data_IF_002602430995
#
_entry.id   IF_002602430995
#
_cell.length_a   1.000
_cell.length_b   1.000
_cell.length_c   1.000
_cell.angle_alpha   90.00
_cell.angle_beta   90.00
_cell.angle_gamma   90.00
#
_symmetry.space_group_name_H-M   'P 1'
#
loop_
_entity.id
_entity.type
_entity.pdbx_description
1 polymer ?
#
# COMPACT_ATOMS: atom_id res chain seq x y z
N UNK A 1 24.37 15.13 -6.63
CA UNK A 1 24.30 14.33 -6.10
C UNK A 1 23.43 13.10 -5.94
N UNK A 2 24.28 12.24 -6.49
CA UNK A 2 24.45 10.69 -6.64
C UNK A 2 23.71 9.95 -5.46
N UNK A 3 22.49 9.29 -5.14
CA UNK A 3 22.04 9.11 -3.75
C UNK A 3 22.64 7.60 -3.88
N UNK A 4 23.78 7.28 -2.66
CA UNK A 4 24.35 5.78 -2.35
C UNK A 4 23.67 4.93 -2.23
N UNK A 5 24.17 4.00 -3.39
CA UNK A 5 23.74 2.93 -3.25
C UNK A 5 22.95 1.90 -2.71
N UNK A 6 21.34 2.58 -3.09
CA UNK A 6 20.41 2.11 -2.00
C UNK A 6 19.80 0.96 -2.61
N UNK A 7 20.16 -0.11 -1.43
CA UNK A 7 19.63 -1.92 -1.65
C UNK A 7 17.93 -1.60 -1.84
N UNK A 8 17.53 -1.72 -3.34
CA UNK A 8 15.80 -2.26 -3.47
C UNK A 8 15.46 -3.33 -2.19
N UNK A 9 14.19 -3.59 -2.33
CA UNK A 9 14.11 -4.35 -1.06
C UNK A 9 12.05 -4.43 -1.24
N UNK A 10 12.22 -6.15 -0.59
CA UNK A 10 10.51 -6.32 -0.23
C UNK A 10 10.18 -5.77 1.31
N UNK A 11 9.57 -4.87 1.17
CA UNK A 11 8.69 -4.80 2.58
C UNK A 11 7.15 -5.59 2.91
N UNK A 12 7.18 -6.01 3.95
CA UNK A 12 5.82 -6.55 4.75
C UNK A 12 4.96 -5.01 5.32
N UNK A 13 4.42 -4.39 4.27
CA UNK A 13 3.57 -3.39 4.95
C UNK A 13 2.12 -4.13 4.93
N UNK A 14 1.68 -3.90 6.17
CA UNK A 14 -0.06 -4.22 6.97
C UNK A 14 -0.29 -5.36 5.88
N UNK A 15 0.47 -6.65 5.89
CA UNK A 15 0.32 -7.88 5.35
C UNK A 15 0.54 -7.93 3.63
N UNK A 16 1.18 -6.45 3.57
CA UNK A 16 1.04 -6.54 1.83
C UNK A 16 2.76 -6.47 1.39
N UNK A 17 3.05 -7.65 0.44
CA UNK A 17 4.67 -7.40 0.20
C UNK A 17 4.94 -5.86 -0.70
N UNK A 18 5.74 -5.30 -0.52
CA UNK A 18 6.00 -3.78 -1.39
C UNK A 18 7.54 -3.76 -1.42
N UNK A 19 7.05 -3.75 -2.96
CA UNK A 19 8.83 -3.55 -3.59
C UNK A 19 9.08 -2.17 -3.61
N UNK A 20 10.42 -1.67 -2.95
CA UNK A 20 10.79 -0.40 -2.55
C UNK A 20 12.04 0.13 -3.40
N UNK A 21 12.02 0.88 -4.06
CA UNK A 21 13.85 1.22 -4.65
C UNK A 21 14.67 1.35 -3.95
N UNK A 22 14.66 1.75 -2.53
CA UNK A 22 16.04 2.27 -1.35
C UNK A 22 15.14 1.89 0.06
N UNK A 23 15.99 1.79 0.80
CA UNK A 23 15.83 1.72 2.51
C UNK A 23 14.73 2.66 2.74
N UNK A 24 13.24 2.31 2.97
CA UNK A 24 12.10 3.30 2.95
C UNK A 24 12.21 3.45 4.67
N UNK A 25 12.36 5.30 4.89
CA UNK A 25 12.19 5.85 6.37
C UNK A 25 10.97 5.53 7.29
N UNK A 26 11.09 5.05 8.35
CA UNK A 26 10.26 5.01 9.26
C UNK A 26 8.94 5.74 9.24
N UNK A 27 9.08 6.90 8.81
CA UNK A 27 7.49 7.64 8.47
C UNK A 27 7.19 7.17 6.80
N UNK A 28 8.06 6.79 6.03
CA UNK A 28 7.40 6.14 4.68
C UNK A 28 6.90 4.93 4.96
N UNK A 29 7.44 4.34 5.84
CA UNK A 29 6.24 2.85 6.36
C UNK A 29 5.18 3.32 6.87
N UNK A 30 5.01 4.07 7.61
CA UNK A 30 3.51 4.41 8.65
C UNK A 30 2.51 5.00 7.23
N UNK A 31 2.99 5.50 6.68
CA UNK A 31 2.08 5.97 5.37
C UNK A 31 2.14 5.27 4.43
N UNK A 32 2.68 3.99 4.43
CA UNK A 32 2.16 3.38 3.22
C UNK A 32 1.19 2.34 4.33
N UNK A 33 1.23 2.08 5.14
CA UNK A 33 0.77 1.11 5.83
C UNK A 33 -0.84 1.94 5.98
N UNK A 34 -1.14 2.93 6.36
CA UNK A 34 -2.18 3.66 6.11
C UNK A 34 -2.80 3.52 4.88
N UNK A 35 -1.90 4.09 3.68
CA UNK A 35 -2.65 3.84 2.43
C UNK A 35 -3.00 2.39 2.10
N UNK A 36 -2.33 1.08 2.42
CA UNK A 36 -2.89 0.07 2.18
C UNK A 36 -4.28 -0.28 3.26
N UNK A 37 -4.23 -0.41 4.25
CA UNK A 37 -5.35 -0.51 5.08
C UNK A 37 -6.31 0.64 4.65
N UNK A 38 -6.00 1.59 4.08
CA UNK A 38 -7.21 2.46 3.55
C UNK A 38 -8.21 1.95 1.99
N UNK A 39 -7.06 1.62 1.34
CA UNK A 39 -7.60 0.86 0.27
C UNK A 39 -8.14 -0.95 0.59
N UNK A 40 -7.83 -1.36 1.27
CA UNK A 40 -7.69 -2.41 2.01
C UNK A 40 -10.10 -2.31 2.47
N UNK A 41 -9.90 -1.47 2.78
CA UNK A 41 -10.59 -1.19 3.74
C UNK A 41 -12.41 -0.87 2.52
N UNK A 42 -11.72 0.55 1.62
CA UNK A 42 -12.46 0.81 0.29
C UNK A 42 -12.69 -0.50 -0.50
N UNK A 43 -11.95 -1.47 -0.66
CA UNK A 43 -12.14 -2.95 -1.13
C UNK A 43 -13.48 -3.54 -0.58
N UNK A 44 -13.50 -3.72 0.72
CA UNK A 44 -14.63 -4.60 1.28
C UNK A 44 -15.75 -3.55 1.38
N UNK A 45 -15.54 -2.14 1.99
CA UNK A 45 -16.69 -1.40 1.73
C UNK A 45 -17.62 -0.72 0.52
N UNK A 46 -17.03 -0.99 -0.46
CA UNK A 46 -17.39 -0.74 -1.44
C UNK A 46 -16.85 1.09 -1.99
N UNK A 47 -16.54 1.84 -0.85
CA UNK A 47 -15.88 3.39 -0.87
C UNK A 47 -15.41 3.70 -0.23
N UNK A 48 -13.92 4.08 0.46
CA UNK A 48 -13.65 4.92 1.32
C UNK A 48 -12.60 6.17 1.31
N UNK A 49 -12.52 7.18 1.52
CA UNK A 49 -12.03 8.11 1.74
C UNK A 49 -11.20 8.02 2.56
N UNK A 50 -9.90 8.45 2.83
CA UNK A 50 -9.07 8.94 4.03
C UNK A 50 -7.76 9.75 3.10
N UNK A 51 -7.69 11.07 4.24
CA UNK A 51 -7.25 11.86 4.54
C UNK A 51 -5.72 11.92 5.00
N UNK A 52 -5.14 11.14 4.34
CA UNK A 52 -3.58 11.09 4.61
C UNK A 52 -2.20 12.01 4.88
N UNK A 53 -2.44 12.68 5.72
CA UNK A 53 -1.20 13.82 5.79
C UNK A 53 -0.08 13.13 6.16
N UNK A 54 0.93 13.65 5.40
CA UNK A 54 2.08 12.90 5.58
C UNK A 54 3.73 14.32 6.04
N UNK A 55 4.02 14.27 6.66
CA UNK A 55 4.97 14.96 6.73
C UNK A 55 6.11 15.25 5.51
N UNK A 56 6.30 16.89 5.26
CA UNK A 56 6.50 16.91 3.79
C UNK A 56 7.85 16.80 3.24
N UNK A 57 8.56 16.31 2.22
CA UNK A 57 9.38 16.42 2.00
C UNK A 57 10.51 14.94 1.21
N UNK A 58 9.51 13.69 2.11
CA UNK A 58 10.54 12.76 1.60
C UNK A 58 9.76 11.51 0.70
N UNK A 59 9.43 11.67 -0.08
CA UNK A 59 8.77 10.43 -1.56
C UNK A 59 7.53 10.16 -1.31
N UNK A 60 7.19 11.23 -1.15
CA UNK A 60 5.35 10.79 -0.70
C UNK A 60 4.79 9.70 -2.03
N UNK A 61 4.82 10.45 -2.97
CA UNK A 61 4.62 9.87 -4.58
C UNK A 61 4.86 8.40 -4.71
N UNK A 62 6.12 8.17 -4.85
CA UNK A 62 6.79 6.95 -4.86
C UNK A 62 5.89 6.18 -3.83
N UNK A 63 6.12 6.31 -2.20
CA UNK A 63 5.70 5.60 -1.27
C UNK A 63 4.48 5.37 -1.70
N UNK A 64 3.31 6.05 -2.26
CA UNK A 64 1.93 5.98 -2.35
C UNK A 64 2.21 5.07 -3.66
N UNK A 65 2.64 5.07 -4.86
CA UNK A 65 2.59 4.19 -5.90
C UNK A 65 3.11 2.77 -5.91
N UNK A 66 4.23 2.35 -4.88
CA UNK A 66 4.50 1.49 -4.32
C UNK A 66 3.57 0.74 -3.56
N UNK A 67 3.02 1.70 -2.43
CA UNK A 67 2.35 0.83 -1.96
C UNK A 67 0.75 0.35 -2.38
N UNK A 68 0.26 1.10 -3.67
CA UNK A 68 -0.80 1.21 -4.24
C UNK A 68 -0.94 -0.38 -4.96
N UNK A 69 0.02 -0.06 -6.22
CA UNK A 69 0.59 -0.78 -6.94
C UNK A 69 0.77 -2.36 -6.37
N UNK A 70 1.62 -2.46 -5.11
CA UNK A 70 1.55 -3.44 -4.22
C UNK A 70 0.13 -4.31 -3.74
N UNK A 71 -0.97 -3.54 -3.28
CA UNK A 71 -1.80 -3.62 -3.05
C UNK A 71 -2.79 -3.94 -4.03
N UNK A 72 -3.01 -3.65 -4.87
CA UNK A 72 -3.49 -3.84 -6.19
C UNK A 72 -3.35 -5.19 -6.84
N UNK A 73 -1.92 -6.03 -6.79
CA UNK A 73 -1.22 -7.09 -7.28
C UNK A 73 -2.00 -8.18 -5.95
N UNK A 74 -1.85 -7.68 -4.81
CA UNK A 74 -2.28 -8.84 -3.47
C UNK A 74 -3.46 -8.51 -3.35
N UNK A 75 -4.29 -8.02 -4.17
CA UNK A 75 -5.66 -8.05 -4.49
C UNK A 75 -6.22 -8.59 -5.11
N UNK A 76 -5.74 -8.42 -6.37
CA UNK A 76 -5.95 -9.55 -7.27
C UNK A 76 -6.05 -10.92 -7.77
N UNK A 77 -4.93 -11.37 -6.65
CA UNK A 77 -4.76 -12.66 -6.40
C UNK A 77 -5.56 -12.90 -5.11
N UNK A 78 -6.11 -12.19 -4.19
CA UNK A 78 -7.56 -13.37 -3.36
C UNK A 78 -8.31 -14.00 -4.47
N UNK A 79 -8.90 -14.54 -4.32
CA UNK A 79 -9.89 -14.91 -4.57
C UNK A 79 -11.02 -14.19 -4.14
N UNK A 80 -11.89 -13.37 -5.42
CA UNK A 80 -12.82 -13.09 -5.19
C UNK A 80 -13.89 -13.30 -4.30
N UNK A 81 -14.41 -13.31 -2.97
CA UNK A 81 -14.84 -13.86 -2.66
C UNK A 81 -16.31 -13.68 -3.17
N UNK A 82 -16.37 -14.85 -3.75
CA UNK A 82 -17.54 -15.68 -4.11
C UNK A 82 -18.92 -14.96 -2.81
N UNK A 83 -19.54 -14.41 -3.68
CA UNK A 83 -20.70 -13.33 -2.33
C UNK A 83 -21.45 -14.76 -2.41
N UNK A 84 -21.97 -15.23 -1.15
CA UNK A 84 -22.88 -16.65 -0.97
C UNK A 84 -23.98 -16.02 -1.37
N UNK A 85 -24.63 -16.94 -2.54
CA UNK A 85 -25.87 -16.64 -3.30
C UNK A 85 -26.91 -16.35 -2.47
N UNK A 86 -28.16 -15.09 -2.79
CA UNK A 86 -28.99 -14.71 -2.02
C UNK A 86 -29.60 -16.01 -1.20
N UNK A 87 -30.37 -15.80 0.23
CA UNK A 87 -31.01 -16.66 0.65
C UNK A 87 -32.45 -16.50 -0.34
N UNK A 88 -32.84 -18.23 -0.70
CA UNK A 88 -34.22 -18.12 -1.58
C UNK A 88 -35.54 -17.88 -0.63
#
# INVERSE_FOLDING_TARGET
>A
MDPPTAKSGVYKIAGVPVEFPYKPYGTQLAFMSQVITTLERASRQGHCNALLESPTGTGKTLSLLCAVLAWQRNYNRRPKRQLPPPPS
#
